data_IF_086557106128
#
_entry.id   IF_086557106128
#
_cell.length_a   1.000
_cell.length_b   1.000
_cell.length_c   1.000
_cell.angle_alpha   90.00
_cell.angle_beta   90.00
_cell.angle_gamma   90.00
#
_symmetry.space_group_name_H-M   'P 1'
#
loop_
_entity.id
_entity.type
_entity.pdbx_description
1 polymer ?
#
# COMPACT_ATOMS: atom_id res chain seq x y z
N UNK A 1 -15.58 4.02 0.24
CA UNK A 1 -14.45 4.21 1.13
C UNK A 1 -13.55 4.67 0.03
N UNK A 2 -13.63 3.24 -1.42
CA UNK A 2 -12.15 3.44 -2.24
C UNK A 2 -12.38 5.07 -2.86
N UNK A 3 -13.46 5.67 -3.37
CA UNK A 3 -13.47 6.95 -3.94
C UNK A 3 -13.29 7.50 -3.19
N UNK A 4 -12.97 7.90 -1.49
CA UNK A 4 -12.61 9.14 -0.95
C UNK A 4 -11.07 8.94 -0.35
N UNK A 5 -10.18 7.88 -0.83
CA UNK A 5 -9.31 7.47 -1.03
C UNK A 5 -8.49 7.96 -2.23
N UNK A 6 -9.09 8.36 -3.08
CA UNK A 6 -8.95 8.74 -4.62
C UNK A 6 -9.37 10.59 -5.04
N UNK A 7 -10.08 10.87 -3.90
CA UNK A 7 -10.49 12.29 -4.10
C UNK A 7 -9.53 13.31 -4.18
N UNK A 8 -9.23 13.82 -4.84
CA UNK A 8 -8.13 15.48 -4.66
C UNK A 8 -8.36 16.09 -3.67
N UNK A 9 -9.76 15.77 -3.04
CA UNK A 9 -9.48 17.04 -2.10
C UNK A 9 -9.65 16.00 -0.94
N UNK A 10 -9.42 15.08 -0.60
CA UNK A 10 -9.19 14.31 0.51
C UNK A 10 -7.84 14.60 1.44
N UNK A 11 -7.89 15.20 2.81
CA UNK A 11 -6.77 15.57 3.73
C UNK A 11 -6.37 14.42 4.07
N UNK A 12 -4.72 13.91 4.70
CA UNK A 12 -4.14 12.87 4.84
C UNK A 12 -4.78 12.26 6.05
N UNK A 13 -5.52 13.22 7.26
CA UNK A 13 -6.27 12.53 8.06
C UNK A 13 -7.41 11.95 8.18
N UNK A 14 -8.04 12.15 6.65
CA UNK A 14 -9.37 11.47 6.09
C UNK A 14 -8.96 10.16 5.48
N UNK A 15 -7.52 10.20 4.76
CA UNK A 15 -7.10 9.14 4.33
C UNK A 15 -6.55 7.86 5.32
N UNK A 16 -6.07 8.30 6.33
CA UNK A 16 -6.05 7.72 7.73
C UNK A 16 -6.87 6.79 8.11
N UNK A 17 -7.80 8.32 8.12
CA UNK A 17 -9.15 7.26 8.56
C UNK A 17 -10.07 6.01 8.01
N UNK A 18 -9.96 6.46 6.67
CA UNK A 18 -9.88 5.53 6.00
C UNK A 18 -9.61 4.09 5.67
N UNK A 19 -8.27 4.02 5.73
CA UNK A 19 -7.47 3.23 5.97
C UNK A 19 -7.75 2.34 7.12
N UNK A 20 -7.91 2.66 8.54
CA UNK A 20 -7.84 2.09 9.63
C UNK A 20 -8.91 1.62 9.37
N UNK A 21 -10.26 2.51 9.01
CA UNK A 21 -11.71 2.52 8.98
C UNK A 21 -11.61 0.50 7.69
N UNK A 22 -11.24 0.60 6.61
CA UNK A 22 -11.14 -0.17 6.18
C UNK A 22 -10.91 -1.89 6.86
N UNK A 23 -9.43 -1.55 7.43
CA UNK A 23 -8.60 -2.37 8.12
C UNK A 23 -9.15 -3.00 9.21
N UNK A 24 -10.29 -2.51 9.50
CA UNK A 24 -11.41 -2.98 10.41
C UNK A 24 -12.19 -3.70 9.96
N UNK A 25 -12.88 -3.20 8.96
CA UNK A 25 -14.04 -3.88 8.68
C UNK A 25 -13.41 -5.07 7.74
N UNK A 26 -12.16 -4.90 6.85
CA UNK A 26 -12.47 -6.59 6.43
C UNK A 26 -11.63 -7.80 7.89
N UNK A 27 -11.24 -7.18 8.57
CA UNK A 27 -10.82 -8.21 9.74
C UNK A 27 -12.35 -8.39 10.62
N UNK A 28 -13.11 -7.53 10.50
CA UNK A 28 -14.42 -7.87 11.10
C UNK A 28 -15.21 -8.90 10.28
N UNK A 29 -15.14 -8.42 9.18
CA UNK A 29 -15.98 -9.31 8.40
C UNK A 29 -15.11 -10.90 7.76
N UNK A 30 -14.01 -11.02 8.02
CA UNK A 30 -13.27 -12.13 8.00
C UNK A 30 -13.12 -12.50 6.26
N UNK A 31 -13.74 -12.12 5.33
CA UNK A 31 -13.90 -11.61 3.83
C UNK A 31 -13.61 -10.80 3.47
N UNK A 32 -12.99 -10.38 1.97
CA UNK A 32 -13.15 -9.38 1.11
C UNK A 32 -14.00 -9.55 0.03
N UNK A 33 -15.16 -8.64 0.18
CA UNK A 33 -16.07 -8.76 -0.98
C UNK A 33 -15.65 -8.59 -2.46
N UNK A 34 -16.70 -9.53 -2.56
CA UNK A 34 -16.18 -9.75 -4.23
C UNK A 34 -16.08 -8.72 -5.13
N UNK A 35 -16.37 -7.60 -5.60
CA UNK A 35 -16.93 -6.17 -6.06
C UNK A 35 -15.49 -5.60 -5.80
N UNK A 36 -14.48 -5.53 -4.32
CA UNK A 36 -13.67 -4.43 -3.83
C UNK A 36 -12.34 -5.62 -3.88
N UNK A 37 -12.08 -6.62 -4.34
CA UNK A 37 -11.02 -7.41 -3.95
C UNK A 37 -10.02 -6.60 -5.15
N UNK A 38 -10.05 -6.38 -6.42
CA UNK A 38 -8.97 -5.18 -7.19
C UNK A 38 -8.61 -4.08 -6.37
N UNK A 39 -10.12 -2.97 -6.53
CA UNK A 39 -10.35 -1.92 -6.20
C UNK A 39 -9.76 -1.56 -4.82
N UNK A 40 -9.59 -2.41 -3.44
CA UNK A 40 -8.80 -2.27 -2.42
C UNK A 40 -7.48 -2.28 -2.77
N UNK A 41 -7.07 -3.40 -3.14
CA UNK A 41 -5.66 -3.29 -3.88
C UNK A 41 -4.92 -2.46 -4.10
N UNK A 42 -5.54 -1.78 -5.40
CA UNK A 42 -5.28 -1.09 -6.56
C UNK A 42 -4.73 0.58 -5.69
N UNK A 43 -5.95 0.74 -4.53
CA UNK A 43 -6.11 1.76 -4.17
C UNK A 43 -4.82 1.84 -2.68
N UNK A 44 -4.53 0.96 -2.10
CA UNK A 44 -3.73 0.80 -0.67
C UNK A 44 -2.28 0.86 -1.41
N UNK A 45 -1.97 0.28 -2.42
CA UNK A 45 -0.72 -0.12 -3.38
C UNK A 45 -0.59 1.98 -3.68
N UNK A 46 -1.41 2.27 -4.24
CA UNK A 46 -1.15 3.90 -4.56
C UNK A 46 -0.55 4.57 -3.77
N UNK A 47 -1.45 4.40 -2.28
CA UNK A 47 -1.49 5.13 -0.85
C UNK A 47 0.35 4.51 -0.39
N UNK A 48 0.77 3.79 -0.51
CA UNK A 48 2.14 3.42 -0.29
C UNK A 48 3.21 4.25 -1.00
N UNK A 49 2.88 5.21 -1.96
CA UNK A 49 3.65 6.58 -2.39
C UNK A 49 3.65 7.81 -2.42
N UNK A 50 1.91 8.11 -1.49
CA UNK A 50 1.57 9.09 -1.06
C UNK A 50 2.71 10.02 0.11
N UNK A 51 2.67 11.05 -0.10
CA UNK A 51 3.55 11.68 0.42
C UNK A 51 3.84 12.35 2.12
N UNK A 52 2.61 12.04 3.30
CA UNK A 52 2.53 11.87 4.25
C UNK A 52 2.80 10.52 5.03
N UNK A 53 4.14 9.85 5.62
CA UNK A 53 4.84 8.71 5.76
C UNK A 53 3.21 8.08 6.74
N UNK A 54 2.49 8.82 7.31
CA UNK A 54 1.19 7.78 8.66
C UNK A 54 0.32 7.64 7.66
N UNK A 55 0.16 8.21 6.22
CA UNK A 55 -0.69 7.56 5.25
C UNK A 55 0.14 6.17 4.33
N UNK A 56 1.32 6.34 3.92
CA UNK A 56 1.89 4.90 3.74
C UNK A 56 1.88 3.95 4.61
N UNK A 57 2.47 3.95 5.98
CA UNK A 57 1.82 3.29 7.56
C UNK A 57 0.41 2.55 7.32
N UNK A 58 -0.83 3.27 7.36
CA UNK A 58 -1.96 2.94 7.12
C UNK A 58 -2.07 2.06 5.78
N UNK A 59 -1.47 2.43 4.80
CA UNK A 59 -1.89 1.57 3.29
C UNK A 59 -1.13 0.51 3.63
N UNK A 60 0.29 0.00 4.07
CA UNK A 60 0.81 -1.05 4.32
C UNK A 60 0.13 -1.97 5.34
N UNK A 61 -0.34 -1.07 6.55
CA UNK A 61 -0.94 -2.02 7.08
C UNK A 61 -2.66 -2.63 6.90
N UNK A 62 -2.99 -1.84 6.07
CA UNK A 62 -4.09 -2.20 5.31
C UNK A 62 -4.02 -3.51 4.37
N UNK A 63 -2.86 -3.29 3.69
CA UNK A 63 -2.83 -4.59 2.90
C UNK A 63 -2.04 -5.92 3.58
N UNK A 64 -1.28 -5.58 4.72
CA UNK A 64 -1.44 -6.68 4.97
C UNK A 64 -2.50 -6.92 5.72
N UNK A 65 -3.77 -6.46 6.10
CA UNK A 65 -4.98 -6.90 6.64
C UNK A 65 -5.29 -7.67 5.52
N UNK A 66 -5.22 -7.16 4.12
CA UNK A 66 -6.17 -7.82 3.16
C UNK A 66 -5.44 -9.19 2.35
N UNK A 67 -3.99 -9.12 2.67
CA UNK A 67 -3.75 -10.38 2.73
C UNK A 67 -3.74 -11.82 3.47
N UNK A 68 -3.89 -11.06 4.86
CA UNK A 68 -4.50 -11.81 5.75
C UNK A 68 -5.56 -12.70 5.87
N UNK A 69 -6.41 -12.12 5.16
CA UNK A 69 -8.38 -12.08 5.33
C UNK A 69 -8.10 -13.06 3.73
N UNK A 70 -7.68 -12.41 2.97
CA UNK A 70 -7.83 -13.01 1.40
C UNK A 70 -6.38 -13.04 0.63
N UNK A 71 -5.47 -14.15 0.55
CA UNK A 71 -4.45 -13.65 0.07
C UNK A 71 -3.99 -14.12 -1.53
N UNK A 72 -5.57 -14.02 -2.24
CA UNK A 72 -5.58 -13.92 -3.52
C UNK A 72 -6.09 -12.51 -4.29
N UNK A 73 -6.09 -11.74 -3.13
CA UNK A 73 -6.59 -10.06 -3.26
C UNK A 73 -5.18 -9.16 -3.58
N UNK A 74 -4.36 -9.80 -3.48
CA UNK A 74 -2.81 -9.11 -3.07
C UNK A 74 -2.18 -8.82 -4.51
N UNK A 75 -2.62 -8.91 -5.48
CA UNK A 75 -2.00 -8.93 -6.78
C UNK A 75 -1.18 -8.19 -7.10
N UNK A 76 -1.66 -6.94 -7.06
CA UNK A 76 -0.87 -5.30 -7.16
C UNK A 76 0.38 -4.97 -5.65
N UNK A 77 -0.07 -5.37 -4.44
CA UNK A 77 1.12 -5.48 -3.63
C UNK A 77 2.28 -6.36 -4.19
N UNK A 78 1.71 -7.85 -4.66
CA UNK A 78 3.04 -8.30 -5.34
C UNK A 78 3.88 -7.89 -5.89
N UNK A 79 2.99 -7.51 -7.09
CA UNK A 79 3.50 -6.26 -8.47
C UNK A 79 4.23 -5.38 -7.67
N UNK A 80 4.31 -4.79 -7.02
CA UNK A 80 4.46 -3.75 -6.54
C UNK A 80 5.84 -4.34 -5.90
N UNK A 81 5.85 -5.54 -4.80
CA UNK A 81 7.23 -5.25 -4.07
C UNK A 81 8.17 -6.26 -5.14
N UNK A 82 7.56 -6.66 -6.15
CA UNK A 82 8.26 -7.78 -7.32
C UNK A 82 9.17 -6.25 -7.80
N UNK A 83 8.58 -5.21 -8.04
CA UNK A 83 9.03 -4.08 -9.40
C UNK A 83 9.71 -3.27 -8.05
N UNK A 84 9.62 -2.96 -7.15
CA UNK A 84 10.62 -2.48 -5.77
C UNK A 84 11.78 -3.06 -5.71
N UNK A 85 12.24 -4.43 -5.64
CA UNK A 85 13.18 -5.06 -5.42
C UNK A 85 13.75 -5.42 -6.64
N UNK A 86 13.40 -5.53 -7.77
CA UNK A 86 13.79 -5.44 -9.26
C UNK A 86 14.86 -4.37 -9.24
N UNK A 87 13.72 -2.95 -9.39
CA UNK A 87 14.75 -1.78 -9.55
C UNK A 87 15.92 -1.65 -8.15
N UNK A 88 15.73 -1.40 -6.44
CA UNK A 88 16.71 -2.13 -5.85
C UNK A 88 17.97 -2.96 -6.04
N UNK A 89 17.66 -3.93 -6.89
CA UNK A 89 18.84 -4.88 -7.35
C UNK A 89 19.68 -4.17 -8.57
N UNK A 90 18.87 -3.58 -9.30
CA UNK A 90 19.17 -3.02 -10.65
C UNK A 90 20.51 -2.16 -9.79
N UNK A 91 19.63 -0.87 -8.78
CA UNK A 91 20.56 -0.02 -8.31
C UNK A 91 21.44 -0.51 -7.55
N UNK A 92 21.62 -1.56 -6.85
CA UNK A 92 23.00 -2.14 -6.40
C UNK A 92 23.76 -2.28 -7.47
N UNK A 93 23.77 -3.03 -8.52
CA UNK A 93 24.15 -3.49 -10.04
C UNK A 93 24.79 -2.33 -10.98
N UNK A 94 24.34 -1.18 -10.28
CA UNK A 94 24.60 0.24 -11.32
C UNK A 94 25.73 0.95 -10.59
N UNK A 95 25.09 1.24 -9.34
CA UNK A 95 26.06 2.07 -8.88
C UNK A 95 26.53 2.17 -7.15
N UNK A 96 27.44 2.42 -6.47
CA UNK A 96 28.03 2.52 -4.86
C UNK A 96 26.89 2.29 -3.91
N UNK A 97 26.14 1.95 -3.25
CA UNK A 97 25.29 1.46 -2.25
C UNK A 97 24.41 2.87 -1.77
N UNK A 98 24.74 4.12 -1.95
CA UNK A 98 24.65 5.03 -1.31
C UNK A 98 23.26 5.31 -2.25
N UNK A 99 22.80 5.07 -3.58
CA UNK A 99 21.75 4.93 -4.64
C UNK A 99 20.70 4.36 -3.51
N UNK A 100 20.88 2.92 -3.09
CA UNK A 100 20.07 2.13 -2.83
C UNK A 100 19.42 2.75 -1.74
N UNK A 101 20.42 3.01 -0.53
CA UNK A 101 20.16 4.06 0.71
C UNK A 101 18.73 4.96 0.02
N UNK A 102 18.86 5.70 -0.30
CA UNK A 102 17.82 6.77 -0.27
C UNK A 102 16.48 5.66 -0.86
N UNK A 103 16.87 5.15 -1.97
CA UNK A 103 15.15 3.83 -2.14
C UNK A 103 14.71 3.58 -1.34
N UNK A 104 15.87 3.11 -0.18
CA UNK A 104 15.27 2.03 1.09
C UNK A 104 14.44 2.85 1.94
N UNK A 105 15.22 4.36 2.16
CA UNK A 105 14.50 5.13 2.91
C UNK A 105 13.92 5.98 2.39
N UNK A 106 13.15 5.73 1.17
CA UNK A 106 12.20 6.15 0.40
C UNK A 106 10.84 4.92 1.25
N UNK A 107 11.35 3.87 0.92
CA UNK A 107 10.36 2.80 1.34
C UNK A 107 10.01 2.69 2.78
N UNK A 108 11.00 3.35 3.83
CA UNK A 108 10.37 3.37 5.24
C UNK A 108 9.28 4.17 5.48
N UNK A 109 7.98 3.61 5.72
CA UNK A 109 6.46 3.96 5.77
C UNK A 109 7.16 5.24 7.09
#
# INVERSE_FOLDING_TARGET
LGKQLQSPDASPSMEVAALRTLSYALKTLGEVPLEFKEVLDNTAVAALSHSSPLVRVEAALTLRTLAEVDPTCVGGLISYGVTTLSALRENVSFEKGSGLKVELDSLHG
#
